data_IF_231728729641
#
_entry.id   IF_231728729641
#
_cell.length_a   1.000
_cell.length_b   1.000
_cell.length_c   1.000
_cell.angle_alpha   90.00
_cell.angle_beta   90.00
_cell.angle_gamma   90.00
#
_symmetry.space_group_name_H-M   'P 1'
#
loop_
_entity.id
_entity.type
_entity.pdbx_description
1 polymer ?
#
# COMPACT_ATOMS: atom_id res chain seq x y z
N UNK A 1 22.87 7.91 -7.25
CA UNK A 1 22.08 6.56 -8.85
C UNK A 1 21.71 5.73 -7.75
N UNK A 2 22.15 4.97 -6.32
CA UNK A 2 21.52 4.31 -5.51
C UNK A 2 19.94 4.69 -5.02
N UNK A 3 19.92 6.22 -4.72
CA UNK A 3 18.22 6.32 -4.51
C UNK A 3 17.36 5.76 -5.64
N UNK A 4 17.86 6.22 -6.76
CA UNK A 4 16.97 5.69 -7.87
C UNK A 4 16.58 4.40 -8.36
N UNK A 5 17.62 3.53 -8.19
CA UNK A 5 17.75 2.08 -8.24
C UNK A 5 17.20 1.26 -7.17
N UNK A 6 16.79 1.93 -6.02
CA UNK A 6 16.17 1.29 -4.55
C UNK A 6 14.90 1.77 -5.01
N UNK A 7 14.22 2.70 -5.39
CA UNK A 7 13.05 3.30 -5.65
C UNK A 7 12.32 2.59 -7.03
N UNK A 8 13.24 2.22 -7.93
CA UNK A 8 12.97 1.22 -9.42
C UNK A 8 12.34 -0.33 -8.68
N UNK A 9 13.37 -0.49 -7.73
CA UNK A 9 12.90 -1.77 -7.10
C UNK A 9 11.74 -2.48 -6.50
N UNK A 10 11.38 -0.96 -5.89
CA UNK A 10 10.44 -0.70 -4.85
C UNK A 10 9.35 -0.90 -5.30
N UNK A 11 9.27 0.42 -6.97
CA UNK A 11 8.15 0.32 -7.14
C UNK A 11 7.43 -0.56 -8.12
N UNK A 12 8.98 -1.55 -8.58
CA UNK A 12 8.46 -3.04 -8.95
C UNK A 12 7.65 -3.99 -8.24
N UNK A 13 8.43 -3.99 -6.97
CA UNK A 13 7.68 -4.75 -5.99
C UNK A 13 5.98 -4.74 -5.77
N UNK A 14 6.04 -3.19 -5.66
CA UNK A 14 4.34 -2.71 -5.72
C UNK A 14 3.37 -2.90 -6.94
N UNK A 15 3.71 -3.03 -7.81
CA UNK A 15 3.30 -3.60 -9.59
C UNK A 15 2.81 -4.72 -9.49
N UNK A 16 3.87 -6.04 -8.84
CA UNK A 16 3.57 -7.04 -8.84
C UNK A 16 2.34 -7.90 -8.26
N UNK A 17 2.32 -7.07 -7.21
CA UNK A 17 1.23 -7.30 -6.35
C UNK A 17 0.05 -7.63 -6.74
N UNK A 18 0.05 -5.89 -7.23
CA UNK A 18 -1.37 -5.55 -7.85
C UNK A 18 -2.20 -6.72 -9.41
N UNK A 19 -0.92 -6.96 -9.87
CA UNK A 19 -1.34 -7.52 -11.48
C UNK A 19 -0.29 -8.85 -11.39
N UNK A 20 -1.00 -9.86 -11.69
CA UNK A 20 -0.79 -11.44 -12.41
C UNK A 20 0.31 -11.17 -13.71
N UNK A 21 1.20 -11.60 -13.75
CA UNK A 21 2.25 -11.32 -15.20
C UNK A 21 1.54 -10.92 -16.88
N UNK A 22 0.52 -11.50 -17.06
CA UNK A 22 -0.27 -11.28 -18.44
C UNK A 22 -0.95 -9.74 -18.80
N UNK A 23 -1.19 -8.67 -17.58
CA UNK A 23 -1.08 -7.48 -17.64
C UNK A 23 -0.43 -6.03 -17.39
N UNK A 24 1.04 -6.87 -17.18
CA UNK A 24 1.77 -5.83 -16.71
C UNK A 24 2.59 -4.37 -17.68
N UNK A 25 2.06 -4.66 -19.16
CA UNK A 25 2.65 -3.76 -20.02
C UNK A 25 1.20 -3.37 -20.06
N UNK A 26 -0.08 -3.61 -20.36
CA UNK A 26 -1.09 -2.54 -20.78
C UNK A 26 -1.68 -1.69 -19.70
N UNK A 27 -1.11 -2.01 -18.67
CA UNK A 27 -1.94 -0.96 -17.27
C UNK A 27 -0.52 0.33 -16.95
N UNK A 28 0.90 -0.12 -17.46
CA UNK A 28 1.62 0.68 -17.34
C UNK A 28 1.78 1.90 -18.18
N UNK A 29 1.17 1.13 -19.63
CA UNK A 29 0.94 2.13 -20.90
C UNK A 29 0.02 2.48 -20.75
N UNK A 30 -1.49 2.37 -19.97
CA UNK A 30 -2.47 3.14 -19.93
C UNK A 30 -2.23 4.30 -18.99
N UNK A 31 -1.82 3.61 -17.52
CA UNK A 31 -1.29 4.91 -16.60
C UNK A 31 -0.38 5.75 -17.13
N UNK A 32 0.37 5.81 -18.02
CA UNK A 32 1.37 6.67 -18.53
C UNK A 32 0.80 7.28 -19.55
N UNK A 33 -0.48 6.81 -20.52
CA UNK A 33 -0.66 7.42 -21.34
C UNK A 33 -1.79 8.20 -20.77
N UNK A 34 -2.51 7.92 -19.44
CA UNK A 34 -3.59 9.03 -18.62
C UNK A 34 -2.82 10.40 -18.47
N UNK A 35 -1.46 9.42 -17.79
CA UNK A 35 -0.81 10.70 -17.39
C UNK A 35 -0.25 11.70 -18.30
N UNK A 36 0.09 11.81 -19.55
CA UNK A 36 0.68 11.90 -20.75
C UNK A 36 -0.88 12.92 -21.45
N UNK A 37 -1.93 12.56 -21.07
CA UNK A 37 -3.34 12.97 -21.77
C UNK A 37 -3.91 14.12 -20.58
N UNK A 38 -3.96 13.75 -19.37
CA UNK A 38 -3.70 14.75 -18.49
C UNK A 38 -3.25 16.06 -18.50
N UNK A 39 -2.15 15.79 -18.74
CA UNK A 39 -0.84 16.83 -18.82
C UNK A 39 -1.15 17.66 -20.25
N UNK A 40 -1.16 17.15 -21.21
CA UNK A 40 -1.66 17.40 -22.73
C UNK A 40 -2.93 18.66 -22.42
N UNK A 41 -4.04 17.83 -21.94
CA UNK A 41 -5.70 19.05 -21.79
C UNK A 41 -4.73 20.28 -20.11
N UNK A 42 -4.23 19.66 -19.52
CA UNK A 42 -3.78 21.19 -18.27
C UNK A 42 -2.96 21.97 -19.25
N UNK A 43 -2.03 21.65 -20.38
CA UNK A 43 -1.11 22.70 -20.72
C UNK A 43 -1.99 23.76 -21.81
N UNK A 44 -3.36 23.36 -22.10
CA UNK A 44 -3.79 24.41 -22.45
C UNK A 44 -4.36 26.14 -21.52
N UNK A 45 -4.49 25.58 -20.49
CA UNK A 45 -5.07 26.30 -19.16
C UNK A 45 -3.98 27.51 -19.37
N UNK A 46 -2.42 27.71 -19.55
CA UNK A 46 -1.60 28.69 -19.21
C UNK A 46 -1.25 29.24 -20.62
N UNK A 47 -1.24 28.19 -21.62
CA UNK A 47 -1.98 29.16 -22.87
C UNK A 47 -2.80 29.88 -23.00
N UNK A 48 -4.17 29.59 -23.06
CA UNK A 48 -5.26 30.77 -23.16
C UNK A 48 -4.61 32.34 -21.97
N UNK A 49 -4.31 31.82 -20.81
CA UNK A 49 -4.14 32.64 -19.75
C UNK A 49 -2.80 33.51 -20.07
N UNK A 50 -1.67 33.69 -21.34
CA UNK A 50 -1.08 34.09 -21.90
C UNK A 50 -1.70 35.04 -22.78
N UNK A 51 -2.51 34.16 -23.93
CA UNK A 51 -3.02 35.14 -24.61
C UNK A 51 -4.24 35.67 -24.57
N UNK A 52 -4.89 35.90 -23.39
CA UNK A 52 -6.24 36.93 -23.30
C UNK A 52 -4.83 38.09 -22.36
N UNK A 53 -3.62 38.05 -22.19
CA UNK A 53 -3.14 39.13 -21.22
C UNK A 53 -3.56 39.11 -19.78
N UNK A 54 -3.75 37.75 -19.44
CA UNK A 54 -4.23 38.28 -17.92
C UNK A 54 -3.29 38.71 -17.07
N UNK A 55 -3.33 39.24 -15.42
CA UNK A 55 -2.28 39.14 -14.94
C UNK A 55 -1.49 38.35 -14.61
N UNK A 56 -0.18 38.93 -14.26
CA UNK A 56 1.02 37.92 -13.86
C UNK A 56 0.73 36.79 -12.61
N UNK A 57 0.15 37.08 -11.88
CA UNK A 57 -0.69 35.88 -10.74
C UNK A 57 -1.34 34.76 -11.21
N UNK A 58 -2.01 35.23 -11.88
CA UNK A 58 -3.08 34.31 -12.93
C UNK A 58 -2.52 33.32 -13.69
N UNK A 59 -1.22 33.73 -14.42
CA UNK A 59 -0.19 32.95 -15.25
C UNK A 59 0.58 31.86 -13.99
N UNK A 60 0.99 32.54 -13.30
CA UNK A 60 1.94 31.86 -11.88
C UNK A 60 0.96 31.21 -11.28
N UNK A 61 -0.40 31.07 -10.63
CA UNK A 61 -1.26 29.94 -10.27
C UNK A 61 -1.73 28.80 -11.52
N UNK A 62 -1.99 29.31 -12.45
CA UNK A 62 -2.12 27.97 -13.79
C UNK A 62 -0.97 27.13 -13.57
N UNK A 63 0.25 27.90 -13.70
CA UNK A 63 1.51 27.09 -13.51
C UNK A 63 1.65 26.22 -12.60
N UNK A 64 1.83 26.44 -11.25
CA UNK A 64 1.91 25.85 -10.23
C UNK A 64 0.14 24.87 -10.13
N UNK A 65 -0.82 25.03 -10.65
CA UNK A 65 -1.76 23.76 -10.76
C UNK A 65 -1.54 22.81 -11.86
N UNK A 66 -0.63 23.00 -12.69
CA UNK A 66 -1.09 22.05 -13.72
C UNK A 66 0.76 21.20 -13.36
N UNK A 67 1.41 21.79 -12.70
CA UNK A 67 2.02 20.95 -11.66
C UNK A 67 1.94 20.38 -10.22
N UNK A 68 0.60 20.65 -9.97
CA UNK A 68 0.38 19.81 -8.69
C UNK A 68 -0.13 18.72 -9.15
N UNK A 69 -1.27 18.83 -10.48
CA UNK A 69 -1.78 17.91 -11.25
C UNK A 69 -1.59 16.45 -11.28
N UNK A 70 -0.02 16.61 -11.68
CA UNK A 70 0.94 15.79 -11.99
C UNK A 70 1.21 15.13 -10.84
N UNK A 71 1.68 15.33 -9.64
CA UNK A 71 1.04 14.95 -8.01
C UNK A 71 0.00 14.07 -7.97
N UNK A 72 -1.03 14.24 -8.32
CA UNK A 72 -2.77 14.07 -7.46
C UNK A 72 -2.95 12.72 -8.21
N UNK A 73 -2.34 12.78 -9.27
CA UNK A 73 -2.37 10.85 -10.11
C UNK A 73 -1.32 9.89 -9.32
N UNK A 74 -0.32 10.40 -9.24
CA UNK A 74 0.53 9.31 -8.50
C UNK A 74 0.17 8.87 -7.02
N UNK A 75 -0.23 9.88 -6.77
CA UNK A 75 -1.13 9.62 -4.83
C UNK A 75 -2.12 8.59 -5.12
N UNK A 76 -2.52 8.53 -6.15
CA UNK A 76 -4.29 8.10 -6.33
C UNK A 76 -4.10 6.21 -6.18
N UNK A 77 -2.91 6.04 -7.10
CA UNK A 77 -2.22 4.83 -7.73
C UNK A 77 -1.59 4.37 -6.13
N UNK A 78 -0.71 5.00 -5.44
CA UNK A 78 -0.09 4.64 -4.34
C UNK A 78 -1.34 4.18 -2.87
N UNK A 79 -2.70 4.94 -3.17
CA UNK A 79 -3.25 4.70 -2.16
C UNK A 79 -3.94 3.47 -2.60
N UNK A 80 -4.07 3.03 -3.59
CA UNK A 80 -4.83 1.66 -4.03
C UNK A 80 -3.96 0.70 -3.88
N UNK A 81 -2.27 0.95 -4.13
CA UNK A 81 -1.70 -0.26 -3.90
C UNK A 81 -1.57 -0.62 -1.95
N UNK A 82 -2.05 0.96 -1.41
CA UNK A 82 -1.17 1.07 0.05
C UNK A 82 -3.08 -0.28 0.18
N UNK A 83 -4.01 0.01 0.15
CA UNK A 83 -5.40 -0.76 0.39
C UNK A 83 -5.01 -1.78 -0.01
N UNK A 84 -4.85 -2.14 -0.96
CA UNK A 84 -5.22 -3.55 -1.75
C UNK A 84 -3.72 -4.27 -0.64
N UNK A 85 -2.81 -3.94 -0.72
CA UNK A 85 -1.81 -4.54 0.21
C UNK A 85 -2.16 -4.77 1.87
N UNK A 86 -2.80 -3.75 2.45
CA UNK A 86 -3.23 -3.82 3.82
C UNK A 86 -4.79 -4.88 3.84
N UNK A 87 -5.18 -4.86 2.97
CA UNK A 87 -6.43 -6.01 2.98
C UNK A 87 -5.25 -7.85 2.65
N UNK A 88 -4.75 -7.65 1.75
CA UNK A 88 -3.64 -9.52 1.77
C UNK A 88 -3.07 -9.26 2.97
N UNK A 89 -2.40 -7.94 3.74
CA UNK A 89 -1.76 -8.54 5.58
C UNK A 89 -3.28 -8.71 6.26
N UNK A 90 -4.14 -8.19 6.63
CA UNK A 90 -5.36 -8.49 7.11
C UNK A 90 -5.56 -9.72 7.51
N UNK A 91 -5.57 -10.70 5.92
CA UNK A 91 -5.90 -12.16 5.88
C UNK A 91 -4.59 -12.83 5.72
N UNK A 92 -3.18 -12.32 5.73
CA UNK A 92 -2.36 -12.90 6.07
C UNK A 92 -2.34 -12.71 7.64
N UNK A 93 -2.60 -12.11 8.11
CA UNK A 93 -2.38 -12.22 10.07
C UNK A 93 -3.62 -13.17 10.70
N UNK A 94 -4.64 -13.18 10.01
CA UNK A 94 -5.53 -14.59 10.46
C UNK A 94 -5.07 -15.63 10.12
N UNK A 95 -4.40 -15.72 8.79
CA UNK A 95 -3.95 -17.34 8.18
C UNK A 95 -2.99 -17.58 9.30
N UNK A 96 -1.65 -16.33 9.03
CA UNK A 96 -1.00 -16.47 10.59
C UNK A 96 -1.15 -17.07 11.83
N UNK A 97 -2.27 -16.57 12.20
CA UNK A 97 -2.88 -17.10 13.80
C UNK A 97 -3.46 -18.21 13.87
N UNK A 98 -4.24 -18.65 13.00
CA UNK A 98 -4.65 -20.08 12.74
C UNK A 98 -4.20 -21.40 12.17
N UNK A 99 -2.96 -21.21 11.61
CA UNK A 99 -1.58 -21.53 11.43
C UNK A 99 -0.77 -22.18 12.74
N UNK A 100 -0.46 -21.11 13.61
CA UNK A 100 0.07 -21.04 14.78
C UNK A 100 -0.55 -21.91 15.52
N UNK A 101 -1.98 -21.38 15.59
CA UNK A 101 -3.03 -22.25 16.71
C UNK A 101 -2.81 -23.63 16.62
N UNK A 102 -3.27 -23.75 15.21
CA UNK A 102 -2.78 -26.16 14.77
C UNK A 102 -1.27 -26.34 15.13
N UNK A 103 -0.13 -25.68 14.72
CA UNK A 103 1.09 -25.92 15.04
C UNK A 103 1.29 -26.03 16.78
N UNK A 104 0.20 -25.05 17.45
CA UNK A 104 0.51 -25.09 18.81
C UNK A 104 0.04 -25.85 19.82
N UNK A 105 -0.92 -26.67 18.88
CA UNK A 105 -1.84 -27.80 19.27
C UNK A 105 -1.17 -29.10 18.93
N UNK A 106 -0.01 -29.23 18.55
CA UNK A 106 0.40 -30.28 18.06
C UNK A 106 0.60 -30.92 16.99
N UNK A 107 -0.02 -30.08 15.73
CA UNK A 107 0.30 -31.08 14.53
C UNK A 107 1.27 -30.59 13.86
N UNK A 108 1.81 -31.35 12.94
CA UNK A 108 2.93 -30.87 12.00
C UNK A 108 2.60 -30.19 11.15
N UNK A 109 3.78 -29.46 10.48
CA UNK A 109 3.81 -28.40 9.49
C UNK A 109 2.66 -28.86 8.51
N UNK A 110 3.39 -30.09 7.72
CA UNK A 110 2.44 -30.77 6.69
C UNK A 110 0.86 -30.66 7.00
N UNK A 111 0.27 -31.25 7.70
CA UNK A 111 -1.03 -31.20 8.63
C UNK A 111 -1.45 -29.85 8.63
N UNK A 112 -0.94 -28.69 9.84
CA UNK A 112 -1.66 -27.55 9.38
C UNK A 112 -2.21 -26.69 8.16
N UNK A 113 -1.37 -27.08 6.76
CA UNK A 113 -1.75 -26.58 5.76
C UNK A 113 -2.39 -27.45 5.26
N UNK A 114 -2.73 -28.57 5.20
CA UNK A 114 -3.81 -29.53 3.99
C UNK A 114 -4.80 -30.12 4.88
N UNK A 115 -5.19 -29.95 6.51
CA UNK A 115 -6.03 -30.30 7.14
C UNK A 115 -6.99 -29.22 7.24
N UNK A 116 -6.44 -28.11 7.06
CA UNK A 116 -7.48 -26.34 7.67
C UNK A 116 -7.43 -26.30 6.32
N UNK A 117 -9.13 -25.77 6.24
CA UNK A 117 -9.48 -24.99 5.24
C UNK A 117 -9.67 -23.01 5.64
N UNK A 118 -8.39 -22.67 5.04
CA UNK A 118 -8.35 -20.93 5.62
C UNK A 118 -9.00 -20.09 4.66
N UNK A 119 -10.77 -20.15 5.93
CA UNK A 119 -11.74 -19.16 4.86
C UNK A 119 -11.20 -17.48 5.05
N UNK A 120 -10.28 -17.41 3.76
CA UNK A 120 -9.89 -16.03 4.34
C UNK A 120 -10.99 -15.21 2.60
N UNK A 121 -11.41 -13.58 3.05
CA UNK A 121 -12.01 -12.76 2.60
C UNK A 121 -11.30 -12.67 0.84
N UNK A 122 -10.08 -12.28 0.86
CA UNK A 122 -9.32 -11.82 -0.33
C UNK A 122 -9.33 -12.88 -0.88
N UNK A 123 -9.71 -12.81 -2.32
CA UNK A 123 -9.26 -13.90 -3.57
C UNK A 123 -7.92 -13.70 -4.01
N UNK A 124 -7.44 -12.49 -3.85
CA UNK A 124 -5.85 -12.97 -4.18
C UNK A 124 -5.56 -13.39 -3.70
N UNK A 125 -5.38 -13.23 -2.17
CA UNK A 125 -4.34 -14.03 -0.64
C UNK A 125 -4.81 -15.22 -1.04
N UNK A 126 -6.04 -15.57 -1.15
CA UNK A 126 -6.48 -16.75 -1.09
C UNK A 126 -6.15 -17.92 -2.15
N UNK A 127 -5.95 -17.34 -3.21
CA UNK A 127 -5.77 -18.14 -4.56
C UNK A 127 -3.96 -18.19 -4.59
N UNK A 128 -3.18 -17.70 -4.16
CA UNK A 128 -2.11 -18.07 -4.04
C UNK A 128 -1.71 -18.86 -2.61
N UNK A 129 -2.35 -18.97 -1.12
CA UNK A 129 -2.27 -19.88 -0.50
C UNK A 129 -3.01 -21.05 -0.53
N UNK A 130 -3.95 -21.10 -1.40
CA UNK A 130 -4.43 -22.94 -2.04
C UNK A 130 -3.36 -23.01 -3.21
N UNK A 131 -2.66 -22.45 -3.83
CA UNK A 131 -1.80 -22.80 -5.07
C UNK A 131 -0.92 -23.21 -4.22
N UNK A 132 0.00 -22.42 -2.68
CA UNK A 132 1.11 -22.91 -2.03
C UNK A 132 0.29 -24.12 -1.43
N UNK A 133 -0.31 -24.38 -0.82
CA UNK A 133 -1.13 -25.98 -0.18
C UNK A 133 -1.55 -26.84 -1.17
N UNK A 134 -1.94 -26.86 -2.65
CA UNK A 134 -1.81 -27.83 -3.50
C UNK A 134 0.16 -28.07 -3.96
N UNK A 135 0.16 -27.35 -3.92
CA UNK A 135 1.86 -27.96 -4.42
C UNK A 135 2.52 -28.54 -3.04
N UNK A 136 2.68 -28.03 -2.14
CA UNK A 136 2.85 -28.81 -0.82
C UNK A 136 2.69 -30.73 -0.72
N UNK A 137 0.99 -30.37 -1.29
CA UNK A 137 0.32 -31.92 -1.23
C UNK A 137 1.09 -32.66 -2.06
N UNK A 138 1.46 -32.40 -2.98
CA UNK A 138 2.26 -32.86 -4.54
C UNK A 138 3.26 -33.07 -4.64
N UNK A 139 3.77 -33.51 -2.95
CA UNK A 139 5.16 -33.44 -2.64
C UNK A 139 6.16 -32.66 -3.73
N UNK A 140 6.10 -31.32 -4.13
CA UNK A 140 6.71 -30.64 -5.14
C UNK A 140 7.77 -30.21 -3.84
N UNK A 141 9.56 -29.84 -4.17
CA UNK A 141 10.06 -29.43 -2.94
C UNK A 141 9.22 -28.54 -2.37
N UNK A 142 9.01 -27.82 -0.60
CA UNK A 142 8.70 -27.27 0.12
C UNK A 142 9.94 -26.05 -0.01
N UNK A 143 10.34 -25.67 -0.25
CA UNK A 143 11.42 -24.43 -0.37
C UNK A 143 10.88 -24.28 -2.24
N UNK A 144 10.97 -24.93 -2.94
CA UNK A 144 10.47 -24.06 -4.21
C UNK A 144 8.95 -23.19 -3.93
N UNK A 145 8.10 -24.34 -3.28
CA UNK A 145 6.93 -23.13 -2.99
C UNK A 145 6.53 -22.37 -2.24
N UNK A 146 7.39 -22.26 -1.03
CA UNK A 146 8.04 -20.86 -0.43
C UNK A 146 8.10 -19.87 -1.22
N UNK A 147 9.53 -20.06 -1.89
CA UNK A 147 10.09 -19.19 -2.86
C UNK A 147 8.89 -18.73 -3.81
N UNK A 148 8.41 -19.41 -4.69
CA UNK A 148 7.84 -19.20 -5.26
C UNK A 148 6.31 -18.60 -5.06
N UNK A 149 5.92 -18.33 -4.09
CA UNK A 149 5.00 -17.69 -3.43
C UNK A 149 5.19 -16.41 -2.69
N UNK A 150 6.73 -15.97 -2.53
CA UNK A 150 7.59 -14.78 -2.15
C UNK A 150 7.76 -13.95 -3.41
N UNK A 151 8.01 -14.51 -4.45
CA UNK A 151 7.90 -14.38 -5.64
C UNK A 151 6.76 -13.48 -6.30
N UNK A 152 5.29 -14.24 -5.75
CA UNK A 152 4.06 -13.87 -6.15
C UNK A 152 3.56 -12.78 -5.47
N UNK A 153 3.90 -12.85 -4.15
CA UNK A 153 3.66 -11.56 -2.92
C UNK A 153 4.68 -10.93 -2.24
N UNK A 154 5.56 -10.04 -3.32
CA UNK A 154 6.43 -9.24 -2.85
C UNK A 154 6.42 -8.49 -1.47
N UNK A 155 5.73 -8.80 -0.73
CA UNK A 155 5.42 -8.46 0.45
C UNK A 155 6.74 -8.32 1.61
N UNK A 156 6.97 -7.69 2.27
CA UNK A 156 7.84 -8.13 3.51
C UNK A 156 7.63 -8.75 4.73
N UNK A 157 6.00 -9.00 5.13
CA UNK A 157 5.55 -9.84 6.10
C UNK A 157 5.27 -10.73 5.35
N UNK A 158 5.20 -11.01 4.18
CA UNK A 158 5.38 -12.30 3.81
C UNK A 158 6.22 -13.30 3.33
N UNK A 159 7.08 -12.67 3.33
CA UNK A 159 8.66 -13.10 2.50
C UNK A 159 9.58 -13.70 3.71
N UNK A 160 9.77 -12.74 4.68
CA UNK A 160 9.88 -13.01 6.25
C UNK A 160 9.18 -14.54 6.58
N UNK A 161 7.88 -14.83 6.75
CA UNK A 161 7.07 -15.92 6.80
C UNK A 161 7.38 -17.24 5.64
N UNK A 162 8.07 -16.68 4.57
CA UNK A 162 8.24 -17.79 3.58
C UNK A 162 9.88 -18.32 3.93
N UNK A 163 10.86 -17.44 4.56
CA UNK A 163 11.88 -17.53 4.62
C UNK A 163 11.89 -18.43 6.15
N UNK A 164 10.69 -17.68 7.40
CA UNK A 164 10.77 -19.00 8.86
C UNK A 164 10.67 -20.22 7.93
N UNK A 165 9.66 -20.36 7.18
CA UNK A 165 9.14 -21.63 6.44
C UNK A 165 10.22 -22.83 6.12
N UNK A 166 10.61 -22.25 5.24
CA UNK A 166 11.64 -23.19 4.37
C UNK A 166 13.04 -23.62 5.17
N UNK A 167 12.95 -22.79 6.38
CA UNK A 167 14.00 -22.89 7.08
C UNK A 167 13.36 -24.04 7.86
N UNK A 168 11.84 -23.89 8.89
CA UNK A 168 11.59 -25.22 9.53
C UNK A 168 11.29 -26.29 8.89
N UNK A 169 10.84 -25.92 7.53
CA UNK A 169 10.88 -27.89 7.02
C UNK A 169 11.96 -28.67 6.93
N UNK A 170 13.76 -27.58 6.83
CA UNK A 170 14.43 -27.75 6.82
C UNK A 170 15.35 -28.59 7.69
N UNK A 171 15.38 -27.69 8.89
CA UNK A 171 15.51 -28.16 10.12
C UNK A 171 14.74 -28.28 11.07
N UNK A 172 14.57 -29.45 12.03
CA UNK A 172 13.60 -29.88 12.58
C UNK A 172 12.45 -29.10 13.26
N UNK A 173 11.18 -29.79 13.64
CA UNK A 173 10.04 -28.73 13.98
C UNK A 173 10.32 -28.33 15.14
N UNK A 174 11.37 -28.81 16.01
CA UNK A 174 11.72 -28.37 17.40
C UNK A 174 12.20 -26.76 17.72
N UNK A 175 11.12 -26.14 17.87
CA UNK A 175 11.21 -24.58 18.36
C UNK A 175 10.84 -23.18 16.75
N UNK A 176 10.16 -24.26 15.89
CA UNK A 176 9.67 -23.73 14.77
C UNK A 176 8.10 -22.92 15.63
N UNK A 177 7.37 -23.84 16.55
CA UNK A 177 6.40 -23.47 16.91
C UNK A 177 6.73 -21.58 17.53
N UNK A 178 7.84 -21.75 18.69
CA UNK A 178 8.12 -20.75 19.49
C UNK A 178 8.36 -19.38 18.07
N UNK A 179 9.12 -19.65 17.12
CA UNK A 179 9.65 -18.97 16.64
C UNK A 179 8.31 -18.15 15.53
N UNK A 180 7.07 -19.31 14.97
CA UNK A 180 5.93 -18.98 14.64
C UNK A 180 5.21 -18.03 15.68
N UNK A 181 5.13 -18.19 17.05
CA UNK A 181 4.52 -17.73 17.75
C UNK A 181 4.82 -16.41 17.75
N UNK A 182 6.61 -16.06 17.86
CA UNK A 182 7.09 -14.75 17.87
C UNK A 182 6.73 -14.15 17.20
N UNK A 183 6.66 -14.31 15.80
CA UNK A 183 6.35 -13.83 14.59
C UNK A 183 4.86 -13.42 14.33
N UNK A 184 4.29 -14.20 14.47
CA UNK A 184 2.35 -14.01 14.75
C UNK A 184 2.41 -12.80 16.01
N UNK A 185 3.13 -12.64 16.86
CA UNK A 185 3.07 -11.50 18.10
C UNK A 185 3.47 -10.11 17.22
N UNK A 186 4.15 -10.33 16.53
CA UNK A 186 5.29 -9.24 15.83
C UNK A 186 3.97 -8.45 15.05
N UNK A 187 3.54 -9.28 14.27
CA UNK A 187 2.39 -9.09 13.13
C UNK A 187 1.33 -8.31 13.85
N UNK A 188 0.67 -8.85 14.66
CA UNK A 188 -0.22 -8.09 15.97
C UNK A 188 0.44 -6.91 15.97
N UNK A 189 1.59 -7.02 16.52
CA UNK A 189 2.14 -5.30 17.18
C UNK A 189 2.11 -4.11 16.19
N UNK A 190 2.38 -4.90 14.52
CA UNK A 190 2.45 -3.96 13.37
C UNK A 190 1.02 -3.69 13.59
N UNK A 191 0.33 -4.33 13.45
CA UNK A 191 -1.36 -4.26 13.03
C UNK A 191 -2.24 -3.44 14.13
N UNK A 192 -1.35 -3.57 15.41
CA UNK A 192 -2.04 -2.53 16.56
C UNK A 192 -1.54 -1.00 16.26
N UNK A 193 -0.07 -0.70 15.98
CA UNK A 193 0.54 0.35 15.61
C UNK A 193 0.34 0.84 14.70
N UNK A 194 0.06 0.44 13.76
CA UNK A 194 -0.90 0.68 12.24
C UNK A 194 -2.31 1.22 12.36
N UNK A 195 -3.27 0.92 13.71
CA UNK A 195 -4.06 0.67 14.09
C UNK A 195 -3.78 2.38 14.67
N UNK A 196 -2.75 2.23 15.73
CA UNK A 196 -2.81 3.64 16.42
C UNK A 196 -2.38 4.99 15.07
N UNK A 197 -1.42 4.74 14.64
CA UNK A 197 -1.20 5.88 13.47
C UNK A 197 -2.44 6.28 12.90
N UNK A 198 -3.30 5.19 12.55
CA UNK A 198 -4.38 5.88 11.64
C UNK A 198 -5.34 6.98 12.59
N UNK A 199 -6.00 6.60 13.83
CA UNK A 199 -6.38 7.22 15.24
C UNK A 199 -5.52 8.27 15.20
N UNK A 200 -4.25 8.53 15.33
CA UNK A 200 -3.74 9.91 15.31
C UNK A 200 -3.76 10.72 14.04
N UNK A 201 -3.47 10.12 12.74
CA UNK A 201 -3.64 10.78 11.46
C UNK A 201 -5.21 11.36 10.88
N UNK A 202 -6.16 10.48 12.09
CA UNK A 202 -7.76 11.07 11.91
C UNK A 202 -7.67 12.19 13.08
N UNK A 203 -6.79 12.35 13.84
CA UNK A 203 -7.29 13.39 14.77
C UNK A 203 -6.50 14.44 14.59
N UNK A 204 -5.13 14.40 13.47
CA UNK A 204 -4.78 15.36 13.00
C UNK A 204 -5.13 16.19 12.02
N UNK A 205 -6.29 15.51 11.27
CA UNK A 205 -6.47 15.96 10.14
C UNK A 205 -7.90 16.63 11.24
N UNK A 206 -8.21 16.62 11.86
CA UNK A 206 -9.63 16.98 12.02
C UNK A 206 -8.80 18.24 12.90
N UNK A 207 -7.84 18.09 13.56
CA UNK A 207 -7.13 19.52 14.35
C UNK A 207 -6.84 20.68 13.46
N UNK A 208 -6.27 20.03 11.96
CA UNK A 208 -5.70 21.06 10.83
C UNK A 208 -7.40 21.06 10.06
N UNK A 209 -8.44 21.10 9.97
CA UNK A 209 -9.31 21.57 9.50
C UNK A 209 -9.92 22.81 10.53
N UNK A 210 -9.78 22.22 11.96
CA UNK A 210 -9.87 23.56 13.09
C UNK A 210 -9.29 24.78 12.81
N UNK A 211 -8.15 24.14 12.62
CA UNK A 211 -7.42 25.84 12.46
C UNK A 211 -7.32 26.11 11.16
N UNK A 212 -7.56 25.76 9.89
CA UNK A 212 -7.92 26.68 8.65
C UNK A 212 -9.43 27.03 9.19
N UNK A 213 -10.44 26.87 9.63
CA UNK A 213 -11.73 27.66 10.17
C UNK A 213 -11.65 28.49 11.19
N UNK A 214 -10.15 28.38 12.15
CA UNK A 214 -9.79 29.39 12.46
C UNK A 214 -9.48 30.52 11.84
N UNK A 215 -8.69 30.36 11.23
CA UNK A 215 -8.12 31.65 9.76
C UNK A 215 -9.55 32.06 9.08
N UNK A 216 -10.28 31.65 8.83
CA UNK A 216 -11.34 31.97 8.02
C UNK A 216 -12.25 32.84 8.86
N UNK A 217 -12.36 32.73 10.11
CA UNK A 217 -13.55 33.40 11.15
C UNK A 217 -12.32 34.65 11.33
N UNK A 218 -11.45 35.10 11.59
CA UNK A 218 -9.98 36.02 11.74
C UNK A 218 -10.47 37.15 10.80
N UNK A 219 -10.38 36.29 8.97
CA UNK A 219 -10.68 37.36 7.78
C UNK A 219 -11.74 37.87 7.87
N UNK A 220 -13.04 36.86 8.09
CA UNK A 220 -14.13 37.54 8.07
C UNK A 220 -14.32 39.01 9.16
N UNK A 221 -13.74 38.89 10.11
CA UNK A 221 -13.60 39.58 11.55
C UNK A 221 -12.58 41.17 10.60
N UNK A 222 -11.57 40.69 10.46
CA UNK A 222 -10.70 41.62 9.83
C UNK A 222 -10.90 42.47 8.35
N UNK A 223 -11.94 41.92 7.60
CA UNK A 223 -12.27 42.73 6.34
C UNK A 223 -13.30 43.83 6.56
N UNK A 224 -14.10 44.05 7.41
CA UNK A 224 -14.60 45.69 7.52
C UNK A 224 -13.91 46.25 8.29
N UNK A 225 -12.71 46.25 9.32
CA UNK A 225 -11.88 47.08 9.75
C UNK A 225 -10.78 47.85 8.70
N UNK A 226 -10.69 46.46 7.63
CA UNK A 226 -9.32 47.23 6.78
C UNK A 226 -10.00 47.56 5.23
N UNK A 227 -11.30 47.20 4.98
CA UNK A 227 -12.06 48.38 4.01
C UNK A 227 -12.33 49.62 4.25
N UNK A 228 -12.89 49.76 5.94
CA UNK A 228 -12.82 50.92 6.73
C UNK A 228 -11.05 51.78 6.49
N UNK A 229 -10.15 51.71 6.68
CA UNK A 229 -9.22 52.06 6.63
C UNK A 229 -8.58 52.51 5.26
N UNK A 230 -9.02 51.65 4.49
CA UNK A 230 -8.67 52.14 2.77
C UNK A 230 -9.69 53.24 2.33
N UNK A 231 -11.18 53.18 2.82
CA UNK A 231 -11.83 54.47 2.67
C UNK A 231 -11.37 55.40 3.22
N UNK A 232 -10.74 55.47 4.14
CA UNK A 232 -10.36 56.79 4.84
C UNK A 232 -9.03 57.24 4.16
#
# INVERSE_FOLDING_TARGET
MAKLTVRFTLADNRLSLLYPKETKEDIYIANTSLKINIFAIMLFLPIVAIISKASVIVIIISVFLCFACMKCVDFDILKVYEKKKEEILTDFSIFLTKLTLCIGAGMTLNQAFTRQNYNLPNKTFKMHINQLINSLTIHSDPEYSFLELSLMLPITQVNAFCSIMITGFKNTEAGIKDTLKTYTSSIWADRRNNAKKRAEQSSAKAVLALAIGLIGILMVLTAPALIMLMNI
#
